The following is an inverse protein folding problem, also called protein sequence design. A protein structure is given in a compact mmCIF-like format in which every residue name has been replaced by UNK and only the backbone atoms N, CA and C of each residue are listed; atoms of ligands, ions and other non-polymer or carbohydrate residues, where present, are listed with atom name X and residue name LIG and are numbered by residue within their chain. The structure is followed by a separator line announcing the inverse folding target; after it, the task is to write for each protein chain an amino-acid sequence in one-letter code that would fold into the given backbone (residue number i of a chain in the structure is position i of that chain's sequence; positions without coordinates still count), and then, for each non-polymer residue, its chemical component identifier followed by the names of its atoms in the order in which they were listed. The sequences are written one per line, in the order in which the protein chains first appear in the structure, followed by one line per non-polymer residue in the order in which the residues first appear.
data_IF_752797479649
#
_entry.id   IF_752797479649
#
_cell.length_a   1.000
_cell.length_b   1.000
_cell.length_c   1.000
_cell.angle_alpha   90.00
_cell.angle_beta   90.00
_cell.angle_gamma   90.00
#
_symmetry.space_group_name_H-M   'P 1'
#
loop_
_entity.id
_entity.type
_entity.pdbx_description
1 polymer ?
#
# COMPACT_ATOMS: atom_id res chain seq x y z
N UNK A 1 -7.83 11.96 -7.14
CA UNK A 1 -6.84 11.17 -7.80
C UNK A 1 -5.75 10.99 -7.44
N UNK A 2 -5.22 9.50 -7.08
CA UNK A 2 -4.10 8.95 -6.66
C UNK A 2 -2.97 8.53 -7.28
N UNK A 3 -1.81 9.37 -7.41
CA UNK A 3 -0.79 9.44 -8.20
C UNK A 3 -0.12 8.04 -7.57
N UNK A 4 0.41 7.51 -8.46
CA UNK A 4 1.53 6.23 -8.21
C UNK A 4 2.51 6.97 -7.20
N UNK A 5 2.83 8.28 -6.95
CA UNK A 5 3.70 8.30 -6.28
C UNK A 5 3.39 8.85 -4.94
N UNK A 6 2.07 8.87 -4.71
CA UNK A 6 1.34 9.10 -3.20
C UNK A 6 1.80 7.39 -2.78
N UNK A 7 1.66 6.11 -3.82
CA UNK A 7 1.98 5.11 -3.38
C UNK A 7 3.04 4.40 -2.50
N UNK A 8 3.66 5.16 -3.69
CA UNK A 8 5.33 5.22 -3.71
C UNK A 8 5.99 5.27 -1.46
N UNK A 9 5.31 6.78 -1.71
CA UNK A 9 5.52 7.94 -0.44
C UNK A 9 4.64 6.99 0.67
N UNK A 10 4.08 6.28 0.25
CA UNK A 10 3.38 5.68 1.49
C UNK A 10 3.72 4.21 1.92
N UNK A 11 4.33 3.60 0.82
CA UNK A 11 5.56 2.38 1.25
C UNK A 11 6.85 2.83 1.73
N UNK A 12 7.16 4.28 1.95
CA UNK A 12 8.52 4.82 2.25
C UNK A 12 7.97 4.65 3.72
N UNK A 13 7.30 5.34 4.04
CA UNK A 13 6.53 5.45 5.50
C UNK A 13 6.48 4.63 6.04
N UNK A 14 5.55 3.38 5.56
CA UNK A 14 5.71 2.07 6.10
C UNK A 14 6.75 1.19 6.72
N UNK A 15 7.87 1.34 5.73
CA UNK A 15 9.29 1.28 5.71
C UNK A 15 9.78 1.88 7.57
N UNK A 16 9.29 2.77 7.32
CA UNK A 16 9.85 3.87 8.79
C UNK A 16 8.95 3.58 10.00
N UNK A 17 7.67 3.00 9.68
CA UNK A 17 7.47 2.37 10.94
C UNK A 17 7.41 0.96 11.18
N UNK A 18 8.21 -0.14 10.80
CA UNK A 18 8.12 -1.02 10.43
C UNK A 18 8.31 -1.90 11.96
N UNK A 19 9.10 -1.10 12.86
CA UNK A 19 9.53 -1.21 14.00
C UNK A 19 8.44 -1.02 15.22
N UNK A 20 7.25 -0.67 14.68
CA UNK A 20 5.82 -0.58 15.40
C UNK A 20 5.22 -1.55 14.69
N UNK A 21 4.86 -3.15 14.70
CA UNK A 21 4.25 -3.91 14.20
C UNK A 21 2.81 -3.87 13.77
N UNK A 22 2.11 -3.25 15.10
CA UNK A 22 0.66 -2.89 14.88
C UNK A 22 0.24 -1.98 14.00
N UNK A 23 0.95 -0.82 14.45
CA UNK A 23 0.93 0.43 13.32
C UNK A 23 1.44 0.17 11.93
N UNK A 24 2.70 -0.69 12.06
CA UNK A 24 2.84 -1.23 10.49
C UNK A 24 1.49 -2.03 10.13
N UNK A 25 1.43 -2.85 10.50
CA UNK A 25 0.43 -3.62 10.25
C UNK A 25 -1.15 -2.83 9.69
N UNK A 26 -1.78 -2.39 10.50
CA UNK A 26 -3.17 -1.76 10.32
C UNK A 26 -2.57 -0.56 9.38
N UNK A 27 -1.53 0.57 9.13
CA UNK A 27 -1.21 0.86 7.54
C UNK A 27 -0.89 0.24 6.89
N UNK A 28 -0.48 -0.70 6.61
CA UNK A 28 -0.46 -1.79 5.15
C UNK A 28 -1.81 -2.11 4.84
N UNK A 29 -2.66 -2.90 5.93
CA UNK A 29 -4.06 -2.91 5.67
C UNK A 29 -5.17 -1.38 4.79
N UNK A 30 -4.87 -0.65 5.48
CA UNK A 30 -5.20 0.76 4.75
C UNK A 30 -4.90 1.16 3.37
N UNK A 31 -3.67 0.99 3.50
CA UNK A 31 -2.43 1.04 2.24
C UNK A 31 -3.58 0.32 0.42
N UNK A 32 -3.48 -1.10 1.37
CA UNK A 32 -3.91 -2.15 0.50
C UNK A 32 -5.28 -1.73 -0.05
N UNK A 33 -6.05 -1.41 1.45
CA UNK A 33 -7.51 -1.33 0.54
C UNK A 33 -7.96 -0.13 -0.12
N UNK A 34 -7.45 1.06 0.65
CA UNK A 34 -7.54 2.12 -0.43
C UNK A 34 -7.45 1.62 -2.05
N UNK A 35 -5.76 1.22 -2.34
CA UNK A 35 -5.23 0.67 -4.07
C UNK A 35 -6.53 0.12 -4.23
N UNK A 36 -6.97 -0.60 -3.57
CA UNK A 36 -8.10 -1.57 -4.02
C UNK A 36 -9.41 -0.71 -4.31
N UNK A 37 -9.88 -0.23 -3.65
CA UNK A 37 -11.01 1.06 -4.34
C UNK A 37 -10.88 1.57 -5.13
N UNK A 38 -9.23 2.42 -5.33
CA UNK A 38 -8.76 3.12 -6.44
C UNK A 38 -9.04 2.26 -7.55
N UNK A 39 -8.70 1.17 -7.71
CA UNK A 39 -8.72 0.03 -8.81
C UNK A 39 -10.09 -0.12 -9.16
N UNK A 40 -10.95 -0.01 -8.37
CA UNK A 40 -12.54 -1.19 -8.62
C UNK A 40 -12.80 0.27 -8.73
N UNK A 41 -12.76 1.60 -8.97
CA UNK A 41 -13.76 2.59 -8.89
C UNK A 41 -13.62 3.01 -10.64
N UNK A 42 -12.45 2.02 -11.38
CA UNK A 42 -12.39 2.19 -12.97
C UNK A 42 -12.08 3.38 -13.51
N UNK A 43 -11.84 4.35 -12.76
CA UNK A 43 -11.60 5.78 -13.23
C UNK A 43 -9.18 5.94 -13.96
N UNK A 44 -9.12 4.76 -13.97
CA UNK A 44 -7.83 4.76 -13.95
C UNK A 44 -7.55 3.59 -15.08
N UNK A 45 -6.52 3.57 -16.13
CA UNK A 45 -6.06 2.70 -16.90
C UNK A 45 -5.87 0.99 -16.43
N UNK A 46 -5.74 0.21 -17.48
CA UNK A 46 -5.17 -0.77 -16.69
C UNK A 46 -3.60 -0.82 -16.32
N UNK A 47 -3.06 0.47 -17.40
CA UNK A 47 -1.73 0.18 -16.97
C UNK A 47 -1.09 1.02 -15.56
N UNK A 48 -2.13 1.63 -15.27
CA UNK A 48 -2.11 2.61 -14.23
C UNK A 48 -2.61 1.46 -12.48
N UNK A 49 -3.48 1.06 -13.15
CA UNK A 49 -4.01 -0.18 -12.28
C UNK A 49 -2.72 -0.98 -12.21
N UNK A 50 -2.18 -1.54 -12.50
CA UNK A 50 -0.74 -2.93 -12.81
C UNK A 50 0.24 -2.07 -12.09
N UNK A 51 0.43 -0.43 -12.01
CA UNK A 51 1.55 0.19 -11.28
C UNK A 51 1.36 0.39 -9.85
N UNK A 52 -0.01 0.56 -9.73
CA UNK A 52 -0.33 0.86 -8.00
C UNK A 52 -0.23 -0.20 -7.61
N UNK A 53 -1.05 -1.78 -8.55
CA UNK A 53 -0.97 -3.22 -7.58
C UNK A 53 0.79 -3.48 -7.64
N UNK A 54 1.20 -3.10 -8.17
CA UNK A 54 2.71 -3.82 -8.74
C UNK A 54 4.13 -2.87 -7.30
N UNK A 55 3.25 -1.79 -7.29
CA UNK A 55 3.85 -0.62 -5.73
C UNK A 55 3.82 -1.14 -4.48
N UNK A 56 2.15 -1.15 -4.34
CA UNK A 56 1.76 -1.89 -2.94
C UNK A 56 1.77 -3.12 -2.76
N UNK A 57 2.06 -3.87 -3.46
CA UNK A 57 2.75 -5.37 -3.57
C UNK A 57 4.51 -5.33 -2.85
N UNK A 58 4.77 -4.65 -2.80
CA UNK A 58 6.38 -4.42 -2.62
C UNK A 58 6.30 -4.43 -0.58
N UNK A 59 4.98 -3.72 0.08
CA UNK A 59 4.84 -3.74 1.32
C UNK A 59 4.86 -5.09 2.15
N UNK A 60 4.82 -6.10 1.49
CA UNK A 60 4.90 -7.49 1.96
C UNK A 60 6.72 -8.09 1.81
N UNK A 61 7.43 -7.03 1.49
CA UNK A 61 8.80 -7.66 1.52
C UNK A 61 9.21 -6.54 2.48
N UNK A 62 8.71 -6.12 3.50
CA UNK A 62 8.93 -5.25 4.80
C UNK A 62 8.55 -6.02 5.56
N UNK A 63 9.55 -6.21 6.45
CA UNK A 63 9.15 -6.83 7.79
C UNK A 63 9.39 -6.12 8.82
N UNK A 64 8.31 -6.90 9.28
CA UNK A 64 7.28 -6.65 10.59
C UNK A 64 5.86 -7.64 10.65
N UNK A 65 5.67 -7.92 12.14
CA UNK A 65 4.80 -8.98 12.44
C UNK A 65 3.15 -8.25 11.73
N UNK A 66 2.51 -9.17 10.85
CA UNK A 66 1.13 -8.98 10.57
C UNK A 66 0.67 -10.01 11.53
N UNK A 67 0.49 -9.78 12.56
CA UNK A 67 -0.90 -10.39 13.55
C UNK A 67 -2.04 -10.07 13.00
N UNK A 68 -3.11 -10.95 13.21
CA UNK A 68 -4.69 -10.02 12.74
C UNK A 68 -4.98 -9.06 13.69
N UNK A 69 -5.37 -8.02 13.29
CA UNK A 69 -5.64 -7.39 14.11
C UNK A 69 -7.08 -7.13 14.32
#
# INVERSE_FOLDING_TARGET
MKNIDLIKNSVRELKKMRDDDESAHSFEDELRGSVLKDIASGKYSKKECQEFAREVLKTSKIDFARWCA
#
